data_IF_258617921422
#
_entry.id   IF_258617921422
#
_cell.length_a   1.000
_cell.length_b   1.000
_cell.length_c   1.000
_cell.angle_alpha   90.00
_cell.angle_beta   90.00
_cell.angle_gamma   90.00
#
_symmetry.space_group_name_H-M   'P 1'
#
loop_
_entity.id
_entity.type
_entity.pdbx_description
1 polymer ?
#
# COMPACT_ATOMS: atom_id res chain seq x y z
N UNK A 1 17.81 -24.74 -9.20
CA UNK A 1 18.09 -23.67 -10.05
C UNK A 1 17.81 -22.62 -9.65
N UNK A 2 18.59 -21.93 -8.89
CA UNK A 2 18.37 -20.85 -8.33
C UNK A 2 17.75 -19.53 -8.70
N UNK A 3 17.21 -18.81 -8.24
CA UNK A 3 16.26 -17.70 -8.62
C UNK A 3 17.31 -16.78 -8.68
N UNK A 4 16.56 -15.64 -9.49
CA UNK A 4 17.44 -14.63 -9.66
C UNK A 4 17.25 -13.65 -8.54
N UNK A 5 17.67 -13.08 -8.21
CA UNK A 5 17.09 -11.35 -6.83
C UNK A 5 15.83 -10.66 -7.99
N UNK A 6 16.15 -10.53 -9.11
CA UNK A 6 14.66 -10.20 -9.75
C UNK A 6 13.65 -11.17 -10.29
N UNK A 7 13.87 -12.42 -9.98
CA UNK A 7 12.92 -13.57 -10.16
C UNK A 7 12.18 -13.53 -8.57
N UNK A 8 13.07 -13.54 -7.62
CA UNK A 8 12.15 -13.61 -6.54
C UNK A 8 11.49 -12.79 -6.11
N UNK A 9 11.67 -11.31 -6.78
CA UNK A 9 10.99 -9.98 -5.98
C UNK A 9 9.71 -9.80 -6.85
N UNK A 10 9.60 -10.49 -8.34
CA UNK A 10 8.78 -10.71 -9.17
C UNK A 10 7.71 -11.40 -8.37
N UNK A 11 7.84 -12.53 -8.04
CA UNK A 11 7.30 -13.75 -7.13
C UNK A 11 6.73 -13.11 -6.06
N UNK A 12 7.48 -12.54 -5.30
CA UNK A 12 6.96 -11.88 -3.54
C UNK A 12 6.18 -10.81 -4.43
N UNK A 13 6.47 -10.20 -5.01
CA UNK A 13 5.46 -8.93 -5.78
C UNK A 13 4.05 -9.06 -5.78
N UNK A 14 3.97 -10.13 -6.55
CA UNK A 14 2.97 -11.08 -7.49
C UNK A 14 2.02 -11.25 -6.04
N UNK A 15 2.36 -12.25 -4.85
CA UNK A 15 1.81 -12.51 -4.04
C UNK A 15 1.40 -11.56 -3.23
N UNK A 16 2.41 -10.47 -2.78
CA UNK A 16 2.39 -9.65 -1.87
C UNK A 16 0.92 -8.50 -2.32
N UNK A 17 1.05 -8.12 -4.20
CA UNK A 17 0.19 -7.16 -4.03
C UNK A 17 -1.17 -7.50 -4.04
N UNK A 18 -1.50 -8.94 -4.93
CA UNK A 18 -2.34 -9.68 -4.56
C UNK A 18 -3.27 -9.86 -3.52
N UNK A 19 -2.47 -10.07 -2.62
CA UNK A 19 -3.13 -10.43 -0.77
C UNK A 19 -3.65 -8.38 -0.23
N UNK A 20 -2.80 -7.84 -0.92
CA UNK A 20 -2.77 -6.67 -0.14
C UNK A 20 -3.87 -5.91 -0.91
N UNK A 21 -4.23 -6.17 -1.97
CA UNK A 21 -5.11 -5.62 -2.82
C UNK A 21 -6.32 -5.93 -2.12
N UNK A 22 -6.69 -7.73 -2.11
CA UNK A 22 -7.56 -8.08 -1.62
C UNK A 22 -8.31 -7.75 -0.01
N UNK A 23 -7.45 -7.67 0.59
CA UNK A 23 -7.64 -6.68 1.62
C UNK A 23 -8.07 -5.42 2.03
N UNK A 24 -7.63 -4.33 0.75
CA UNK A 24 -8.14 -3.15 0.66
C UNK A 24 -9.48 -3.30 0.17
N UNK A 25 -9.53 -4.58 -0.48
CA UNK A 25 -11.00 -4.51 -1.29
C UNK A 25 -11.92 -4.92 0.05
N UNK A 26 -11.36 -5.53 0.95
CA UNK A 26 -12.23 -5.75 2.44
C UNK A 26 -12.67 -4.94 2.83
N UNK A 27 -11.78 -3.97 2.74
CA UNK A 27 -12.54 -2.96 4.01
C UNK A 27 -13.34 -2.02 3.07
N UNK A 28 -12.91 -1.88 1.96
CA UNK A 28 -14.30 -0.95 1.36
C UNK A 28 -15.63 -1.91 1.47
N UNK A 29 -15.66 -3.07 1.54
CA UNK A 29 -16.99 -3.73 2.08
C UNK A 29 -17.73 -2.89 3.32
N UNK A 30 -16.57 -2.65 3.83
CA UNK A 30 -17.21 -1.69 5.41
C UNK A 30 -18.32 -0.80 4.80
N UNK A 31 -18.33 -0.40 3.92
CA UNK A 31 -19.48 0.66 3.25
C UNK A 31 -20.18 -0.10 3.12
N UNK A 32 -20.73 -1.07 3.22
CA UNK A 32 -22.42 -1.62 2.69
C UNK A 32 -23.13 -0.77 3.99
N UNK A 33 -23.78 0.21 3.51
CA UNK A 33 -24.78 0.63 4.63
C UNK A 33 -25.88 -0.36 5.37
N UNK A 34 -26.29 -1.12 4.55
CA UNK A 34 -26.75 -2.51 5.15
C UNK A 34 -26.73 -3.32 6.17
N UNK A 35 -25.63 -3.38 6.66
CA UNK A 35 -24.46 -3.70 7.37
C UNK A 35 -23.71 -3.38 8.37
N UNK A 36 -23.40 -2.16 7.74
CA UNK A 36 -22.24 -1.72 8.76
C UNK A 36 -22.96 -0.10 8.79
N UNK A 37 -22.34 0.80 9.80
CA UNK A 37 -22.43 2.40 10.10
C UNK A 37 -21.22 3.07 10.54
N UNK A 38 -20.86 4.00 9.34
CA UNK A 38 -19.24 4.51 9.87
C UNK A 38 -19.88 5.82 9.84
N UNK A 39 -18.85 6.70 10.21
CA UNK A 39 -19.33 8.26 10.28
C UNK A 39 -18.41 8.77 9.23
N UNK A 40 -18.43 9.89 8.63
CA UNK A 40 -18.00 10.41 7.73
C UNK A 40 -15.95 10.30 8.11
N UNK A 41 -16.02 10.43 9.60
CA UNK A 41 -14.80 10.77 10.29
C UNK A 41 -13.94 9.86 10.36
N UNK A 42 -14.87 8.58 10.42
CA UNK A 42 -13.97 7.24 10.50
C UNK A 42 -13.56 6.53 9.21
N UNK A 43 -14.59 7.10 7.97
CA UNK A 43 -13.88 6.61 6.74
C UNK A 43 -12.89 7.76 6.85
N UNK A 44 -12.54 8.36 7.14
CA UNK A 44 -11.44 9.72 6.65
C UNK A 44 -9.99 9.02 7.38
N UNK A 45 -10.37 8.16 8.18
CA UNK A 45 -9.56 7.82 9.52
C UNK A 45 -8.76 6.28 8.19
N UNK A 46 -9.70 5.99 8.47
CA UNK A 46 -9.06 4.98 7.30
C UNK A 46 -8.59 4.58 6.23
N UNK A 47 -8.90 5.96 5.21
CA UNK A 47 -8.41 6.11 4.19
C UNK A 47 -7.09 6.68 4.26
N UNK A 48 -7.06 7.43 5.27
CA UNK A 48 -5.58 8.73 5.36
C UNK A 48 -4.89 6.81 6.05
N UNK A 49 -5.11 6.38 7.06
CA UNK A 49 -4.14 4.89 7.10
C UNK A 49 -3.79 4.43 5.91
N UNK A 50 -4.54 4.07 4.99
CA UNK A 50 -4.15 3.58 4.00
C UNK A 50 -3.12 4.09 3.01
N UNK A 51 -3.60 5.42 3.19
CA UNK A 51 -2.87 6.33 1.78
C UNK A 51 -1.18 6.94 2.64
N UNK A 52 -1.29 6.54 4.51
CA UNK A 52 0.14 7.10 4.65
C UNK A 52 1.21 5.43 4.35
N UNK A 53 0.56 4.41 4.57
CA UNK A 53 0.83 3.09 4.18
C UNK A 53 1.49 3.15 3.17
N UNK A 54 0.47 3.55 1.62
CA UNK A 54 1.10 3.36 -0.02
C UNK A 54 2.07 4.03 0.15
N UNK A 55 2.07 5.33 0.87
CA UNK A 55 3.25 6.26 0.39
C UNK A 55 4.93 5.83 0.85
N UNK A 56 4.55 5.18 2.20
CA UNK A 56 5.87 4.41 2.51
C UNK A 56 6.15 3.22 1.80
N UNK A 57 5.40 2.61 1.56
CA UNK A 57 5.63 1.43 0.58
C UNK A 57 6.71 2.10 -0.74
N UNK A 58 5.51 3.43 -1.20
CA UNK A 58 6.25 3.42 -2.54
C UNK A 58 7.97 3.97 -2.43
N UNK A 59 7.75 4.86 -1.27
CA UNK A 59 9.54 5.52 -0.75
C UNK A 59 10.16 4.48 -1.19
N UNK A 60 10.05 2.96 0.04
CA UNK A 60 11.14 1.89 0.02
C UNK A 60 10.99 1.21 -1.15
N UNK A 61 10.03 1.60 -2.06
CA UNK A 61 10.01 0.63 -3.70
C UNK A 61 11.32 1.68 -3.97
N UNK A 62 11.07 2.49 -4.20
CA UNK A 62 11.92 3.57 -4.93
C UNK A 62 13.53 3.84 -4.32
N UNK A 63 13.42 3.13 -3.38
CA UNK A 63 14.81 3.39 -2.33
C UNK A 63 14.66 4.93 -2.13
N UNK A 64 15.28 4.55 -1.13
CA UNK A 64 15.54 5.86 0.11
C UNK A 64 16.74 6.53 -0.60
N UNK A 65 16.39 6.46 -1.85
CA UNK A 65 17.57 7.63 -2.33
C UNK A 65 16.75 9.11 -2.48
N UNK A 66 16.63 8.60 -1.22
CA UNK A 66 16.29 9.15 -1.15
C UNK A 66 16.64 10.76 -0.65
N UNK A 67 17.05 10.24 -0.89
CA UNK A 67 16.47 10.85 -0.80
C UNK A 67 16.57 12.13 -0.95
N UNK A 68 16.98 11.96 -1.22
CA UNK A 68 16.97 12.73 -1.86
C UNK A 68 16.50 13.12 -2.01
N UNK A 69 16.69 13.41 -2.16
CA UNK A 69 16.37 14.01 -2.33
C UNK A 69 16.00 14.72 -2.53
N UNK A 70 16.46 14.88 -1.83
CA UNK A 70 15.79 15.12 -2.93
C UNK A 70 15.85 16.22 -2.57
N UNK A 71 16.27 16.46 -2.78
CA UNK A 71 16.17 17.18 -3.26
C UNK A 71 16.26 17.94 -3.21
N UNK A 72 16.63 17.91 -3.62
CA UNK A 72 16.76 18.87 -3.99
C UNK A 72 16.68 19.46 -4.29
N UNK A 73 16.88 19.51 -4.84
CA UNK A 73 16.80 20.52 -5.42
C UNK A 73 17.04 20.54 -5.82
N UNK A 74 17.35 20.48 -6.02
CA UNK A 74 17.97 20.40 -6.49
C UNK A 74 17.68 20.53 -6.58
#
# INVERSE_FOLDING_TARGET
MNESKNDRFKRLAVNRVNKAVKSIELIGNLGNSSLYESTSEDRKKIIKAINDATQKMKNDLEGSKKSKQGFTFE
#
